data_IF_509899992517
#
_entry.id   IF_509899992517
#
_cell.length_a   1.000
_cell.length_b   1.000
_cell.length_c   1.000
_cell.angle_alpha   90.00
_cell.angle_beta   90.00
_cell.angle_gamma   90.00
#
_symmetry.space_group_name_H-M   'P 1'
#
loop_
_entity.id
_entity.type
_entity.pdbx_description
1 polymer ?
#
# COMPACT_ATOMS: atom_id res chain seq x y z
N UNK A 1 5.75 23.39 0.49
CA UNK A 1 6.72 22.38 0.21
C UNK A 1 6.47 21.82 -1.34
N UNK A 2 6.71 20.92 -1.89
CA UNK A 2 7.34 20.18 -3.13
C UNK A 2 7.30 19.08 -2.69
N UNK A 3 5.92 18.29 -3.64
CA UNK A 3 6.04 16.50 -3.74
C UNK A 3 6.03 16.15 -5.01
N UNK A 4 6.43 15.00 -5.43
CA UNK A 4 6.26 14.20 -6.55
C UNK A 4 4.37 13.23 -6.23
N UNK A 5 4.00 12.96 -7.45
CA UNK A 5 2.42 12.22 -7.75
C UNK A 5 2.78 11.43 -8.61
N UNK A 6 2.97 9.91 -8.25
CA UNK A 6 2.07 8.75 -8.81
C UNK A 6 1.19 8.81 -9.29
N UNK A 7 0.31 8.15 -9.76
CA UNK A 7 -1.27 8.16 -10.84
C UNK A 7 -1.27 7.24 -11.72
N UNK A 8 -2.51 6.66 -12.07
CA UNK A 8 -3.09 6.06 -13.00
C UNK A 8 -3.37 6.52 -14.19
N UNK A 9 -3.07 5.86 -15.35
CA UNK A 9 -3.13 6.44 -16.42
C UNK A 9 -3.99 5.79 -17.17
N UNK A 10 -4.29 6.11 -18.28
CA UNK A 10 -5.68 5.35 -19.13
C UNK A 10 -5.70 3.82 -19.43
N UNK A 11 -4.61 3.26 -19.28
CA UNK A 11 -4.34 2.21 -19.74
C UNK A 11 -4.47 0.83 -18.29
N UNK A 12 -4.71 1.98 -17.52
CA UNK A 12 -5.69 1.43 -15.95
C UNK A 12 -6.28 2.44 -15.53
N UNK A 13 -7.49 2.46 -16.67
CA UNK A 13 -8.89 3.26 -16.15
C UNK A 13 -8.21 4.67 -15.60
N UNK A 14 -7.59 5.05 -15.42
CA UNK A 14 -7.13 5.98 -14.90
C UNK A 14 -7.27 7.58 -15.80
N UNK A 15 -6.46 8.95 -15.36
CA UNK A 15 -6.46 9.64 -16.14
C UNK A 15 -5.08 10.72 -15.92
N UNK A 16 -4.17 10.20 -15.06
CA UNK A 16 -3.06 10.88 -15.10
C UNK A 16 -2.22 10.41 -16.58
N UNK A 17 -1.03 11.46 -16.83
CA UNK A 17 -0.22 11.24 -17.55
C UNK A 17 1.27 10.35 -17.57
N UNK A 18 0.91 10.81 -16.02
CA UNK A 18 2.45 10.14 -15.50
C UNK A 18 3.09 10.75 -14.37
N UNK A 19 3.68 10.84 -13.58
CA UNK A 19 4.36 11.60 -12.86
C UNK A 19 3.90 12.97 -12.50
N UNK A 20 3.27 13.45 -11.82
CA UNK A 20 2.67 14.96 -11.52
C UNK A 20 3.71 15.42 -10.35
N UNK A 21 3.34 16.70 -10.48
CA UNK A 21 3.70 17.66 -9.24
C UNK A 21 2.69 18.29 -8.66
N UNK A 22 3.40 18.75 -6.99
CA UNK A 22 2.33 18.94 -6.25
C UNK A 22 3.12 20.22 -4.98
N UNK A 23 2.74 21.50 -4.74
CA UNK A 23 2.81 22.19 -3.83
C UNK A 23 1.69 22.23 -2.66
N UNK A 24 2.32 22.37 -1.73
CA UNK A 24 1.53 22.84 -0.59
C UNK A 24 1.99 24.00 -0.62
N UNK A 25 1.28 24.90 -0.39
CA UNK A 25 2.35 26.60 0.07
C UNK A 25 3.20 27.03 -0.97
N UNK A 26 4.30 27.61 -0.03
CA UNK A 26 5.54 28.06 -0.72
C UNK A 26 6.03 26.56 -1.03
N UNK A 27 6.91 26.64 -2.59
CA UNK A 27 7.49 25.27 -2.53
C UNK A 27 8.86 24.71 -1.43
N UNK A 28 9.83 25.81 -1.45
CA UNK A 28 10.49 25.36 -0.09
C UNK A 28 9.57 25.62 1.48
N UNK A 29 8.68 25.84 1.90
CA UNK A 29 7.95 25.77 2.95
C UNK A 29 8.54 23.89 3.53
N UNK A 30 8.62 24.07 5.32
CA UNK A 30 8.64 23.01 5.92
C UNK A 30 7.70 21.98 6.41
N UNK A 31 6.31 22.84 5.77
CA UNK A 31 4.89 22.45 6.60
C UNK A 31 4.13 21.94 5.41
N UNK A 32 3.51 21.23 5.04
CA UNK A 32 2.33 20.76 4.16
C UNK A 32 0.75 21.99 4.51
N UNK A 33 0.99 22.61 5.97
CA UNK A 33 -0.18 23.11 5.57
C UNK A 33 -0.84 24.13 5.20
N UNK A 34 -0.16 24.37 3.75
CA UNK A 34 -0.23 25.60 2.93
C UNK A 34 -1.83 24.87 1.55
N UNK A 35 -2.12 26.04 0.98
CA UNK A 35 -2.49 25.92 -0.24
C UNK A 35 -2.29 24.88 -1.34
N UNK A 36 -2.91 23.79 -1.28
CA UNK A 36 -2.69 22.95 -2.13
C UNK A 36 -2.61 23.13 -4.04
N UNK A 37 -1.94 22.89 -4.68
CA UNK A 37 -1.95 23.43 -6.36
C UNK A 37 -1.10 22.05 -6.97
N UNK A 38 -1.70 21.72 -8.06
CA UNK A 38 -1.18 21.03 -9.05
C UNK A 38 -0.22 21.62 -9.77
N UNK A 39 0.66 21.13 -10.58
CA UNK A 39 1.78 22.08 -11.11
C UNK A 39 1.93 21.66 -12.82
N UNK A 40 1.27 20.00 -12.90
CA UNK A 40 1.42 19.40 -14.46
C UNK A 40 2.53 18.51 -14.24
N UNK A 41 2.46 17.61 -15.42
CA UNK A 41 3.73 16.65 -15.42
C UNK A 41 4.69 16.87 -15.43
N UNK A 42 6.08 16.24 -14.73
CA UNK A 42 6.95 16.74 -14.32
C UNK A 42 8.02 16.05 -15.14
N UNK A 43 7.79 14.68 -16.07
CA UNK A 43 8.52 14.32 -16.56
C UNK A 43 9.15 14.86 -17.44
N UNK A 44 10.40 15.05 -18.31
CA UNK A 44 11.03 15.37 -19.82
C UNK A 44 10.79 14.45 -21.07
N UNK A 45 9.94 14.69 -21.98
CA UNK A 45 9.53 13.39 -23.10
C UNK A 45 10.93 13.05 -23.20
N UNK A 46 11.50 11.47 -23.69
CA UNK A 46 13.11 11.28 -23.52
C UNK A 46 13.01 11.99 -25.25
N UNK A 47 14.19 11.77 -25.85
CA UNK A 47 14.35 11.95 -27.14
C UNK A 47 14.38 10.65 -27.71
N UNK A 48 14.34 10.99 -29.02
CA UNK A 48 13.57 9.72 -29.97
C UNK A 48 15.21 8.58 -30.05
N UNK A 49 16.27 9.04 -30.00
CA UNK A 49 17.60 8.64 -30.13
C UNK A 49 17.89 8.69 -28.70
N UNK A 50 17.04 8.43 -27.89
CA UNK A 50 17.79 8.06 -26.15
C UNK A 50 16.35 7.00 -25.58
N UNK A 51 15.66 6.37 -26.32
CA UNK A 51 14.72 5.48 -26.21
C UNK A 51 15.58 4.18 -26.46
N UNK A 52 15.99 2.95 -25.68
CA UNK A 52 16.40 1.38 -26.04
C UNK A 52 15.92 0.64 -26.73
N UNK A 53 16.50 0.38 -27.64
CA UNK A 53 16.68 -1.13 -28.23
C UNK A 53 15.77 -1.72 -27.87
N UNK A 54 14.87 -1.84 -26.48
CA UNK A 54 14.00 -2.68 -26.11
C UNK A 54 12.77 -2.47 -26.16
N UNK A 55 12.31 -1.01 -26.61
CA UNK A 55 11.12 -0.33 -27.59
C UNK A 55 10.74 -1.19 -28.95
N UNK A 56 11.78 -1.54 -29.23
CA UNK A 56 11.44 -2.62 -30.50
C UNK A 56 11.03 -4.07 -29.88
N UNK A 57 11.00 -4.34 -28.94
CA UNK A 57 10.55 -5.75 -28.48
C UNK A 57 9.12 -5.49 -28.01
N UNK A 58 8.33 -4.43 -27.54
CA UNK A 58 6.83 -4.41 -27.26
C UNK A 58 6.76 -2.97 -27.91
N UNK A 59 6.05 -2.71 -29.32
CA UNK A 59 5.05 -2.09 -29.92
C UNK A 59 4.81 -1.23 -29.24
N UNK A 60 3.72 -1.88 -27.81
CA UNK A 60 2.96 -0.78 -27.36
C UNK A 60 3.61 0.21 -26.25
N UNK A 61 4.81 0.46 -26.02
CA UNK A 61 5.90 1.19 -25.87
C UNK A 61 6.08 2.17 -26.66
N UNK A 62 6.31 2.06 -27.75
CA UNK A 62 6.22 2.53 -29.24
C UNK A 62 5.11 3.82 -29.33
N UNK A 63 3.95 3.65 -28.18
CA UNK A 63 2.77 4.96 -28.62
C UNK A 63 2.99 5.60 -27.45
N UNK A 64 3.47 6.81 -28.30
CA UNK A 64 3.97 8.53 -27.46
C UNK A 64 5.03 8.05 -26.78
N UNK A 65 6.60 8.68 -27.01
CA UNK A 65 7.38 9.04 -25.83
C UNK A 65 7.04 9.63 -24.65
N UNK A 66 6.28 10.18 -24.50
CA UNK A 66 6.21 11.32 -23.77
C UNK A 66 5.04 10.25 -22.51
N UNK A 67 4.56 8.96 -22.95
CA UNK A 67 3.28 7.93 -21.89
C UNK A 67 4.19 7.71 -21.22
N UNK A 68 4.26 7.71 -20.09
CA UNK A 68 4.69 6.77 -18.94
C UNK A 68 3.85 6.26 -18.73
N UNK A 69 3.55 4.77 -18.97
CA UNK A 69 3.08 3.93 -17.77
C UNK A 69 3.00 4.15 -16.27
N UNK A 70 1.67 3.66 -15.72
CA UNK A 70 0.90 4.01 -14.74
C UNK A 70 2.09 4.31 -13.61
N UNK A 71 2.87 5.34 -13.50
CA UNK A 71 3.52 5.17 -12.14
C UNK A 71 2.97 5.12 -11.12
N UNK A 72 2.29 3.97 -10.75
CA UNK A 72 1.32 3.90 -9.28
C UNK A 72 2.05 3.97 -8.06
N UNK A 73 3.09 3.97 -8.13
CA UNK A 73 3.88 3.76 -6.87
C UNK A 73 5.35 4.82 -7.35
N UNK A 74 6.00 5.56 -5.65
CA UNK A 74 6.86 6.52 -6.04
C UNK A 74 8.15 6.28 -4.97
N UNK A 75 8.98 6.29 -5.30
CA UNK A 75 10.06 5.47 -3.94
C UNK A 75 11.35 6.45 -4.15
N UNK A 76 11.74 7.46 -3.27
CA UNK A 76 13.07 8.41 -2.97
C UNK A 76 14.92 7.56 -3.11
N UNK A 77 15.45 7.52 -3.55
CA UNK A 77 16.70 7.36 -3.54
C UNK A 77 16.90 7.92 -2.16
N UNK A 78 17.53 7.36 -0.98
CA UNK A 78 17.75 7.69 0.42
C UNK A 78 18.86 8.46 0.39
N UNK A 79 19.92 9.34 -0.80
CA UNK A 79 21.01 10.34 -0.67
C UNK A 79 20.74 11.03 -2.08
N UNK A 80 20.36 10.93 -2.73
CA UNK A 80 20.90 10.87 -3.75
C UNK A 80 19.34 11.93 -4.97
N UNK A 81 19.05 12.90 -5.35
CA UNK A 81 17.83 13.63 -6.03
C UNK A 81 17.72 12.58 -6.87
N UNK A 82 17.06 11.20 -6.97
CA UNK A 82 16.86 10.35 -7.97
C UNK A 82 15.25 9.40 -7.08
N UNK A 83 14.59 9.34 -7.91
CA UNK A 83 13.11 8.62 -7.56
C UNK A 83 13.37 7.37 -8.27
N UNK A 84 12.91 6.62 -8.13
CA UNK A 84 12.35 5.29 -8.56
C UNK A 84 10.78 5.05 -8.87
N UNK A 85 10.22 5.00 -10.28
CA UNK A 85 8.57 4.51 -10.27
C UNK A 85 8.84 3.20 -10.38
N UNK A 86 7.47 2.88 -9.69
CA UNK A 86 6.92 1.33 -10.28
C UNK A 86 5.79 1.59 -11.77
N UNK A 87 5.77 1.21 -12.48
CA UNK A 87 5.05 1.60 -13.87
C UNK A 87 3.98 0.15 -14.06
N UNK A 88 2.96 0.36 -13.42
CA UNK A 88 2.03 -0.96 -13.01
C UNK A 88 1.42 -1.49 -14.51
N UNK A 89 1.16 -0.96 -15.32
CA UNK A 89 0.92 -1.15 -16.55
C UNK A 89 1.35 -2.31 -17.62
N UNK A 90 2.73 -1.42 -17.45
CA UNK A 90 3.99 -1.73 -18.35
C UNK A 90 5.06 -2.91 -17.71
N UNK A 91 4.72 -3.19 -16.64
CA UNK A 91 5.38 -4.20 -15.58
C UNK A 91 7.43 -3.35 -15.33
N UNK A 92 7.07 -2.63 -15.41
CA UNK A 92 8.63 -1.86 -15.15
C UNK A 92 8.89 -1.27 -13.99
N UNK A 93 10.01 -0.93 -13.53
CA UNK A 93 10.86 0.30 -12.71
C UNK A 93 12.15 1.34 -13.79
N UNK A 94 11.45 2.09 -13.87
CA UNK A 94 12.20 3.40 -13.91
C UNK A 94 13.20 4.29 -12.42
N UNK A 95 14.39 4.47 -13.21
CA UNK A 95 14.76 5.60 -12.18
C UNK A 95 14.91 6.87 -12.98
N UNK A 96 14.55 8.15 -12.03
CA UNK A 96 14.24 9.58 -12.37
C UNK A 96 15.21 9.80 -11.91
N UNK A 97 15.96 10.97 -12.53
CA UNK A 97 16.87 12.59 -12.35
C UNK A 97 16.16 13.32 -11.65
N UNK A 98 16.20 14.37 -10.97
CA UNK A 98 15.76 15.90 -10.47
C UNK A 98 16.67 16.46 -11.69
N UNK A 99 16.39 17.04 -12.42
CA UNK A 99 16.89 18.16 -13.75
C UNK A 99 16.43 19.52 -13.84
N UNK A 100 16.13 19.76 -12.31
CA UNK A 100 15.46 21.44 -11.98
C UNK A 100 14.59 21.19 -11.04
N UNK A 101 14.09 21.90 -10.38
CA UNK A 101 13.05 22.68 -9.22
C UNK A 101 11.89 21.43 -9.80
N UNK A 102 11.36 21.19 -10.50
CA UNK A 102 9.94 21.21 -11.21
C UNK A 102 10.16 20.22 -12.08
N UNK A 103 11.29 19.60 -12.52
CA UNK A 103 11.62 18.29 -13.20
C UNK A 103 12.23 17.30 -13.28
N UNK A 104 11.82 16.11 -13.42
CA UNK A 104 12.70 14.84 -13.82
C UNK A 104 12.95 14.42 -15.15
N UNK A 105 13.89 13.56 -15.16
CA UNK A 105 14.51 12.89 -16.34
C UNK A 105 15.10 11.66 -16.40
N UNK A 106 14.99 10.88 -17.34
CA UNK A 106 15.26 9.16 -17.08
C UNK A 106 16.69 9.45 -16.81
N UNK A 107 16.81 8.05 -15.61
CA UNK A 107 18.19 7.93 -15.43
C UNK A 107 18.48 6.37 -15.97
N UNK A 108 18.91 6.18 -17.36
CA UNK A 108 19.09 4.56 -17.53
C UNK A 108 17.97 4.50 -18.22
N UNK A 109 18.05 2.95 -18.80
CA UNK A 109 17.02 1.75 -19.04
C UNK A 109 15.84 1.62 -18.09
N UNK A 110 14.33 1.77 -18.22
CA UNK A 110 13.62 1.08 -17.46
C UNK A 110 14.31 -0.63 -17.20
N UNK A 111 13.96 -1.28 -16.20
CA UNK A 111 13.75 -2.51 -15.67
C UNK A 111 12.84 -3.30 -15.87
N UNK A 112 12.18 -4.44 -16.69
CA UNK A 112 11.46 -5.42 -16.69
C UNK A 112 11.05 -6.16 -15.17
N UNK A 113 10.24 -5.89 -14.48
CA UNK A 113 10.74 -6.51 -12.90
C UNK A 113 9.35 -7.57 -12.38
N UNK A 114 8.15 -8.21 -13.36
CA UNK A 114 7.49 -9.16 -13.14
C UNK A 114 5.93 -8.59 -14.16
N UNK A 115 5.37 -8.83 -13.73
CA UNK A 115 3.81 -8.06 -14.15
C UNK A 115 2.87 -7.54 -13.59
N UNK A 116 2.59 -6.46 -13.61
CA UNK A 116 1.66 -5.53 -12.91
C UNK A 116 2.45 -5.21 -11.68
N UNK A 117 3.44 -4.65 -11.81
CA UNK A 117 4.42 -4.44 -10.71
C UNK A 117 3.62 -2.77 -9.76
N UNK A 118 3.67 -3.08 -8.41
CA UNK A 118 2.99 -1.79 -8.20
C UNK A 118 3.67 -1.49 -7.26
N UNK A 119 4.79 -2.12 -6.33
CA UNK A 119 5.37 -0.97 -5.49
C UNK A 119 6.82 -1.25 -5.36
N UNK A 120 7.90 -0.53 -5.01
CA UNK A 120 8.84 -0.58 -4.82
C UNK A 120 9.41 0.03 -3.47
N UNK A 121 10.63 -0.62 -3.21
CA UNK A 121 11.51 -0.25 -1.95
C UNK A 121 12.92 -0.19 -2.24
N UNK A 122 13.69 1.27 -1.64
CA UNK A 122 15.25 1.43 -1.79
C UNK A 122 15.80 1.09 -0.45
N UNK A 123 16.72 0.31 -0.69
CA UNK A 123 17.72 -0.17 0.31
C UNK A 123 18.06 1.27 1.04
N UNK A 124 18.35 1.15 2.44
CA UNK A 124 18.67 1.94 3.13
C UNK A 124 20.61 2.15 2.76
N UNK A 125 20.97 1.99 2.39
CA UNK A 125 22.81 1.84 2.00
C UNK A 125 22.70 2.15 -0.01
N UNK A 126 21.38 2.01 0.14
CA UNK A 126 21.24 2.82 -1.72
C UNK A 126 22.15 1.52 -2.36
N UNK A 127 22.63 -0.03 -1.79
CA UNK A 127 22.83 -0.78 -2.79
C UNK A 127 21.83 -1.36 -3.71
N UNK A 128 20.46 -1.39 -3.82
CA UNK A 128 19.55 -2.12 -4.01
C UNK A 128 18.23 -1.27 -4.11
N UNK A 129 17.49 -1.86 -4.51
CA UNK A 129 16.31 -1.81 -4.63
C UNK A 129 15.10 -3.24 -4.50
N UNK A 130 14.02 -3.42 -4.04
CA UNK A 130 13.16 -4.08 -4.31
C UNK A 130 11.94 -4.09 -4.72
N UNK A 131 11.04 -4.80 -5.84
CA UNK A 131 10.34 -4.30 -6.35
C UNK A 131 9.14 -5.40 -6.07
N UNK A 132 8.05 -5.22 -5.90
CA UNK A 132 6.87 -6.19 -5.90
C UNK A 132 6.12 -5.91 -7.08
N UNK A 133 5.85 -7.16 -7.74
CA UNK A 133 4.57 -7.35 -8.42
C UNK A 133 3.47 -8.10 -8.22
N UNK A 134 1.98 -7.53 -8.47
CA UNK A 134 0.68 -8.25 -8.35
C UNK A 134 0.29 -8.82 -9.11
N UNK A 135 0.88 -8.38 -10.56
CA UNK A 135 -0.18 -9.86 -11.50
C UNK A 135 0.36 -10.88 -11.00
N UNK A 136 1.72 -11.06 -10.89
CA UNK A 136 2.72 -12.52 -11.07
C UNK A 136 3.21 -13.18 -9.60
N UNK A 137 2.96 -12.31 -8.81
CA UNK A 137 3.57 -12.59 -7.41
C UNK A 137 4.89 -12.13 -7.08
N UNK A 138 5.43 -12.22 -8.47
CA UNK A 138 6.93 -11.88 -8.59
C UNK A 138 7.40 -11.28 -7.38
N UNK A 139 8.43 -11.35 -6.85
CA UNK A 139 9.49 -10.14 -5.95
C UNK A 139 11.11 -10.13 -6.57
N UNK A 140 11.55 -9.17 -7.26
CA UNK A 140 12.25 -8.65 -7.78
C UNK A 140 13.03 -7.82 -7.13
N UNK A 141 14.56 -8.11 -7.06
CA UNK A 141 15.64 -7.89 -6.46
C UNK A 141 16.42 -6.76 -7.37
N UNK A 142 16.69 -5.31 -7.67
CA UNK A 142 17.43 -4.85 -8.45
C UNK A 142 18.63 -4.25 -7.68
N UNK A 143 19.94 -4.42 -8.06
CA UNK A 143 20.92 -3.90 -7.89
C UNK A 143 21.10 -2.36 -8.21
N UNK A 144 21.73 -1.19 -7.45
CA UNK A 144 21.87 0.16 -8.10
C UNK A 144 23.60 0.28 -7.78
N UNK A 145 23.45 1.30 -8.72
CA UNK A 145 25.24 1.54 -8.92
C UNK A 145 25.32 2.78 -8.27
N UNK A 146 26.56 3.67 -8.65
CA UNK A 146 26.77 4.54 -7.57
C UNK A 146 26.31 5.96 -8.24
N UNK A 147 25.52 5.96 -9.04
CA UNK A 147 24.31 6.98 -9.44
C UNK A 147 23.04 6.74 -9.22
N UNK A 148 23.37 6.02 -8.54
CA UNK A 148 21.44 5.15 -8.40
C UNK A 148 20.81 4.77 -9.55
N UNK A 149 21.70 3.79 -10.56
CA UNK A 149 20.68 3.33 -12.03
C UNK A 149 20.60 1.93 -11.67
N UNK A 150 19.42 1.18 -12.05
CA UNK A 150 19.02 0.01 -11.86
C UNK A 150 19.66 -0.63 -12.62
N UNK A 151 20.03 -2.02 -12.09
CA UNK A 151 21.27 -2.45 -12.82
C UNK A 151 20.56 -4.06 -13.14
N UNK A 152 20.93 -4.99 -13.19
CA UNK A 152 20.60 -6.95 -13.64
C UNK A 152 19.11 -6.98 -12.70
N UNK A 153 17.94 -7.56 -12.99
CA UNK A 153 17.14 -8.06 -11.94
C UNK A 153 17.27 -9.92 -11.52
N UNK A 154 17.36 -9.83 -10.29
CA UNK A 154 16.84 -11.12 -9.93
C UNK A 154 15.81 -11.32 -9.33
N UNK A 155 15.10 -12.37 -9.98
CA UNK A 155 13.79 -12.91 -8.52
C UNK A 155 13.95 -13.74 -8.14
N UNK A 156 13.19 -13.71 -7.23
CA UNK A 156 12.99 -14.20 -5.70
C UNK A 156 12.29 -15.41 -6.12
N UNK A 157 12.68 -16.55 -4.73
CA UNK A 157 11.70 -17.53 -5.56
C UNK A 157 10.17 -17.49 -5.15
N UNK A 158 9.31 -18.34 -5.86
CA UNK A 158 7.83 -17.95 -5.98
C UNK A 158 7.46 -18.46 -4.70
N UNK A 159 6.09 -17.75 -4.12
CA UNK A 159 5.44 -18.24 -3.17
C UNK A 159 5.23 -19.19 -3.04
N UNK A 160 4.61 -20.01 -2.25
CA UNK A 160 3.86 -21.48 -2.14
C UNK A 160 2.45 -21.02 -1.28
N UNK A 161 1.47 -21.32 -1.50
CA UNK A 161 -0.40 -21.22 -1.06
C UNK A 161 0.03 -21.96 0.25
N UNK A 162 0.41 -21.44 1.47
CA UNK A 162 0.13 -22.33 2.88
C UNK A 162 -0.85 -22.92 3.11
N UNK A 163 -2.29 -23.03 2.24
CA UNK A 163 -3.51 -23.16 2.37
C UNK A 163 -3.83 -23.87 1.38
N UNK A 164 -2.62 -24.10 0.76
CA UNK A 164 -3.48 -25.29 -0.95
C UNK A 164 -3.61 -27.00 -0.40
N UNK A 165 -4.04 -27.10 -1.10
CA UNK A 165 -4.21 -29.10 -0.75
C UNK A 165 -3.05 -29.95 -0.03
N UNK A 166 -1.53 -29.21 -0.39
CA UNK A 166 -0.63 -29.57 -0.07
C UNK A 166 -0.06 -29.36 1.26
N UNK A 167 -0.88 -28.26 2.06
CA UNK A 167 -0.62 -27.80 3.45
C UNK A 167 -0.43 -28.58 4.32
N UNK A 168 0.45 -28.69 5.35
CA UNK A 168 0.58 -29.20 6.84
C UNK A 168 -0.50 -28.50 7.32
N UNK A 169 -1.95 -28.55 7.70
CA UNK A 169 -2.67 -27.89 7.99
C UNK A 169 -1.82 -27.55 10.11
N UNK A 170 -0.84 -27.57 10.29
CA UNK A 170 -0.09 -27.32 11.43
C UNK A 170 0.47 -26.01 11.36
N UNK A 171 0.45 -25.26 10.56
CA UNK A 171 0.87 -23.47 10.33
C UNK A 171 -0.34 -22.21 10.87
N UNK A 172 -1.82 -22.95 10.73
CA UNK A 172 -2.69 -21.45 10.66
C UNK A 172 -2.32 -20.77 11.98
N UNK A 173 -2.44 -19.96 12.40
CA UNK A 173 -2.82 -19.47 13.70
C UNK A 173 -4.31 -19.05 13.69
N UNK A 174 -4.73 -19.52 14.85
CA UNK A 174 -5.85 -19.78 14.48
C UNK A 174 -6.24 -18.30 15.62
N UNK A 175 -6.26 -17.13 15.36
CA UNK A 175 -7.02 -16.03 16.88
C UNK A 175 -8.27 -16.08 16.56
N UNK A 176 -8.32 -16.09 17.85
CA UNK A 176 -10.17 -15.79 17.89
C UNK A 176 -9.93 -14.08 17.87
N UNK A 177 -11.40 -13.74 16.86
CA UNK A 177 -11.55 -11.91 16.88
C UNK A 177 -12.42 -12.35 18.35
N UNK A 178 -11.49 -10.81 18.92
CA UNK A 178 -12.21 -10.17 19.87
C UNK A 178 -13.41 -9.45 19.78
N UNK A 179 -14.44 -10.38 19.69
CA UNK A 179 -15.91 -9.50 20.02
C UNK A 179 -16.28 -9.64 18.71
N UNK A 180 -16.54 -10.82 17.94
CA UNK A 180 -17.86 -11.16 17.10
C UNK A 180 -19.00 -10.44 17.68
N UNK A 181 -19.69 -9.07 17.23
CA UNK A 181 -21.09 -8.81 17.74
C UNK A 181 -21.76 -9.61 16.82
N UNK A 182 -22.72 -10.45 18.00
CA UNK A 182 -23.87 -11.41 17.38
C UNK A 182 -24.86 -10.59 16.65
N UNK A 183 -24.74 -10.43 15.65
CA UNK A 183 -25.71 -9.94 14.84
C UNK A 183 -27.18 -10.27 14.48
N UNK A 184 -27.22 -11.62 15.23
CA UNK A 184 -28.74 -12.19 15.37
C UNK A 184 -29.06 -11.97 16.57
N UNK A 185 -28.03 -11.56 17.80
CA UNK A 185 -28.46 -11.65 18.97
C UNK A 185 -29.25 -9.83 18.87
N UNK A 186 -28.22 -9.44 18.29
CA UNK A 186 -28.41 -7.79 18.30
C UNK A 186 -30.02 -7.29 17.48
N UNK A 187 -30.31 -8.18 16.40
CA UNK A 187 -31.65 -7.56 15.62
C UNK A 187 -32.67 -8.16 16.31
N UNK A 188 -32.31 -9.41 17.39
CA UNK A 188 -33.26 -10.00 18.07
C UNK A 188 -33.79 -8.88 18.78
N UNK A 189 -32.64 -8.26 19.61
CA UNK A 189 -33.18 -7.45 21.18
C UNK A 189 -33.42 -6.23 20.41
N UNK A 190 -33.00 -5.55 19.18
CA UNK A 190 -33.24 -4.59 18.91
C UNK A 190 -35.41 -4.30 18.50
N UNK A 191 -35.53 -5.78 17.66
CA UNK A 191 -36.64 -5.96 17.06
C UNK A 191 -37.71 -6.19 18.19
N UNK A 192 -36.97 -6.35 19.88
CA UNK A 192 -38.20 -6.76 20.88
C UNK A 192 -38.03 -5.14 21.45
N UNK A 193 -37.35 -4.62 21.71
CA UNK A 193 -37.30 -3.28 21.83
C UNK A 193 -38.42 -2.15 21.32
N UNK A 194 -38.00 -2.43 19.74
CA UNK A 194 -38.92 -1.70 18.67
C UNK A 194 -40.03 -1.78 18.81
N UNK A 195 -40.51 -2.95 19.03
CA UNK A 195 -42.41 -3.62 19.47
C UNK A 195 -42.45 -3.92 17.69
N UNK A 196 -43.78 -4.35 17.78
CA UNK A 196 -44.30 -5.12 16.44
C UNK A 196 -44.98 -4.32 15.02
N UNK A 197 -45.08 -2.91 15.87
CA UNK A 197 -44.98 -1.69 14.94
C UNK A 197 -43.91 -1.50 14.04
N UNK A 198 -43.11 -1.81 14.69
CA UNK A 198 -41.62 -0.85 14.33
C UNK A 198 -40.49 -2.26 13.64
N UNK A 199 -40.73 -3.57 13.83
CA UNK A 199 -40.24 -4.79 14.00
C UNK A 199 -39.52 -4.76 12.39
N UNK A 200 -40.17 -4.18 11.57
CA UNK A 200 -39.87 -4.27 10.06
C UNK A 200 -38.52 -3.25 9.58
N UNK A 201 -38.18 -2.63 10.01
CA UNK A 201 -37.10 -1.52 9.64
C UNK A 201 -35.83 -2.50 10.42
N UNK A 202 -36.42 -3.57 11.17
CA UNK A 202 -34.81 -3.77 11.97
C UNK A 202 -34.06 -5.02 10.56
N UNK A 203 -32.68 -5.33 10.01
CA UNK A 203 -32.44 -5.82 8.98
C UNK A 203 -32.72 -7.57 9.56
N UNK A 204 -32.64 -8.30 9.01
CA UNK A 204 -32.90 -9.84 9.02
C UNK A 204 -31.76 -10.81 9.48
N UNK A 205 -31.19 -10.48 10.46
CA UNK A 205 -29.26 -10.43 10.37
C UNK A 205 -29.89 -12.44 11.19
N UNK A 206 -30.77 -12.57 11.72
CA UNK A 206 -31.48 -13.81 12.50
C UNK A 206 -32.40 -14.82 11.36
N UNK A 207 -32.82 -14.19 10.56
CA UNK A 207 -33.39 -15.47 9.41
C UNK A 207 -32.17 -16.53 9.30
N UNK A 208 -32.36 -17.63 8.84
CA UNK A 208 -32.21 -19.01 8.45
C UNK A 208 -31.85 -18.16 6.88
N UNK A 209 -30.61 -18.42 6.31
CA UNK A 209 -30.53 -17.98 4.82
C UNK A 209 -31.12 -19.19 4.13
N UNK A 210 -32.14 -19.23 3.18
CA UNK A 210 -32.79 -19.78 2.53
C UNK A 210 -31.93 -20.76 1.79
N UNK A 211 -32.54 -21.98 1.96
CA UNK A 211 -31.43 -22.71 1.37
C UNK A 211 -31.55 -23.01 -0.21
N UNK A 212 -30.22 -22.36 -1.07
CA UNK A 212 -29.96 -21.96 -2.06
C UNK A 212 -30.27 -22.94 -2.66
N UNK A 213 -31.14 -23.07 -4.23
CA UNK A 213 -31.70 -24.53 -5.03
C UNK A 213 -29.99 -24.78 -5.50
N UNK A 214 -29.77 -25.47 -5.37
CA UNK A 214 -28.63 -26.80 -5.47
C UNK A 214 -27.70 -26.11 -6.78
N UNK A 215 -27.03 -25.31 -5.76
CA UNK A 215 -25.33 -25.30 -6.38
C UNK A 215 -24.68 -26.78 -5.79
N UNK A 216 -24.23 -27.48 -6.76
CA UNK A 216 -23.13 -28.49 -6.40
C UNK A 216 -22.00 -27.23 -6.11
N UNK A 217 -21.14 -27.63 -5.15
CA UNK A 217 -19.85 -26.52 -4.50
C UNK A 217 -18.86 -26.38 -5.99
N UNK A 218 -19.54 -25.49 -6.10
CA UNK A 218 -18.42 -24.85 -7.59
C UNK A 218 -16.53 -24.61 -6.52
N UNK A 219 -15.90 -25.34 -6.95
CA UNK A 219 -14.62 -25.37 -6.59
C UNK A 219 -14.46 -23.96 -6.50
N UNK A 220 -13.93 -23.08 -5.59
CA UNK A 220 -13.13 -21.82 -5.55
C UNK A 220 -12.11 -21.66 -6.49
N UNK A 221 -12.12 -21.06 -6.93
CA UNK A 221 -10.79 -20.66 -8.06
C UNK A 221 -9.29 -21.23 -7.23
N UNK A 222 -8.74 -21.59 -7.78
CA UNK A 222 -7.22 -21.65 -7.21
C UNK A 222 -6.64 -20.19 -7.27
N UNK A 223 -6.21 -19.98 -5.48
CA UNK A 223 -5.73 -18.76 -5.35
C UNK A 223 -4.60 -18.58 -5.74
N UNK A 224 -4.01 -17.01 -6.43
CA UNK A 224 -2.95 -16.98 -7.15
C UNK A 224 -2.35 -15.89 -6.01
N UNK A 225 -1.18 -16.20 -5.78
CA UNK A 225 0.15 -14.81 -5.33
C UNK A 225 0.15 -13.86 -5.95
N UNK A 226 0.07 -12.66 -4.91
CA UNK A 226 0.12 -11.74 -5.19
C UNK A 226 0.71 -10.92 -4.69
N UNK A 227 2.26 -10.09 -4.27
CA UNK A 227 3.32 -9.81 -3.96
C UNK A 227 2.99 -8.50 -4.05
N UNK A 228 2.92 -7.28 -2.73
CA UNK A 228 2.21 -6.07 -3.06
C UNK A 228 2.91 -5.03 -2.50
N UNK A 229 4.05 -5.41 -0.70
CA UNK A 229 4.99 -4.31 -0.95
C UNK A 229 6.12 -4.58 -0.07
N UNK A 230 7.42 -4.31 -0.11
CA UNK A 230 8.41 -4.63 0.32
C UNK A 230 8.80 -3.54 1.66
N UNK A 231 9.57 -3.99 2.85
CA UNK A 231 10.11 -2.86 3.52
C UNK A 231 11.58 -3.62 3.87
N UNK A 232 12.43 -2.98 3.94
CA UNK A 232 13.66 -2.91 4.76
C UNK A 232 14.31 -3.03 6.36
N UNK A 233 14.39 -4.23 6.89
CA UNK A 233 14.00 -4.75 8.33
C UNK A 233 15.33 -3.81 8.61
N UNK A 234 15.18 -3.85 9.75
CA UNK A 234 16.65 -2.78 10.91
C UNK A 234 17.72 -4.02 11.46
N UNK A 235 17.25 -5.19 10.84
CA UNK A 235 18.44 -6.31 11.06
C UNK A 235 18.89 -6.72 9.83
N UNK A 236 18.26 -5.60 8.66
CA UNK A 236 19.56 -6.37 7.44
C UNK A 236 18.74 -7.70 6.71
N UNK A 237 17.47 -7.97 7.20
CA UNK A 237 16.47 -8.26 6.42
C UNK A 237 15.28 -7.73 5.34
N UNK A 238 14.56 -8.38 4.90
CA UNK A 238 13.97 -7.65 3.69
C UNK A 238 11.80 -8.23 4.30
N UNK A 239 11.38 -7.36 4.79
CA UNK A 239 9.45 -8.45 4.63
C UNK A 239 9.27 -8.03 3.03
N UNK A 240 8.29 -8.76 2.48
CA UNK A 240 7.27 -8.59 1.64
C UNK A 240 5.84 -9.41 1.94
N UNK A 241 5.18 -8.56 1.33
CA UNK A 241 4.04 -8.88 1.62
C UNK A 241 3.23 -9.55 0.48
N UNK A 242 2.63 -10.76 0.65
CA UNK A 242 1.83 -11.53 -0.22
C UNK A 242 0.51 -11.38 -0.31
N UNK A 243 -0.09 -10.55 -0.52
CA UNK A 243 -1.94 -10.33 -0.52
C UNK A 243 -2.67 -11.60 -1.07
N UNK A 244 -2.03 -12.23 -2.12
CA UNK A 244 -2.75 -13.53 -2.69
C UNK A 244 -2.68 -14.66 -1.41
N UNK A 245 -1.45 -15.00 -0.46
CA UNK A 245 -1.57 -15.51 -0.15
C UNK A 245 -1.33 -15.74 1.20
N UNK A 246 -2.13 -14.94 1.74
CA UNK A 246 -1.49 -14.23 3.49
C UNK A 246 -0.63 -14.24 4.02
N UNK A 247 0.61 -14.00 2.96
CA UNK A 247 2.13 -13.90 3.96
C UNK A 247 2.66 -12.72 4.09
N UNK A 248 3.35 -13.00 5.14
CA UNK A 248 4.95 -12.17 5.36
C UNK A 248 5.82 -12.87 5.30
N UNK A 249 6.42 -12.81 4.01
CA UNK A 249 8.09 -13.52 3.54
C UNK A 249 8.70 -13.06 4.06
N UNK A 250 9.74 -13.05 4.85
CA UNK A 250 10.84 -13.07 5.12
C UNK A 250 12.44 -13.05 4.28
N UNK A 251 12.95 -12.35 3.81
CA UNK A 251 14.17 -12.39 3.22
C UNK A 251 15.71 -11.93 3.88
N UNK A 252 16.97 -12.81 3.40
CA UNK A 252 18.32 -12.82 4.01
C UNK A 252 18.73 -12.00 2.64
N UNK A 253 19.23 -10.61 2.42
CA UNK A 253 19.46 -10.18 1.37
C UNK A 253 21.05 -10.80 0.84
N UNK A 254 21.75 -11.34 -0.33
CA UNK A 254 22.74 -12.04 -0.76
C UNK A 254 23.65 -11.60 -1.90
N UNK A 255 24.52 -11.53 -2.10
CA UNK A 255 25.23 -11.39 -3.25
C UNK A 255 24.66 -11.94 -4.57
N UNK A 256 23.98 -12.90 -4.82
CA UNK A 256 23.44 -13.93 -5.96
C UNK A 256 22.12 -13.10 -5.94
N UNK A 257 21.30 -12.37 -5.00
CA UNK A 257 19.38 -12.00 -4.44
C UNK A 257 19.18 -12.20 -3.76
N UNK A 258 17.58 -12.75 -3.34
CA UNK A 258 17.11 -12.50 -1.86
C UNK A 258 17.01 -14.29 -1.78
N UNK A 259 17.01 -14.72 -0.22
CA UNK A 259 17.28 -16.02 -0.10
C UNK A 259 16.49 -16.10 0.89
N UNK A 260 14.78 -16.69 0.54
CA UNK A 260 13.97 -16.78 1.63
C UNK A 260 14.78 -17.46 3.01
N UNK A 261 14.34 -16.66 3.98
CA UNK A 261 14.64 -16.76 5.74
C UNK A 261 13.37 -17.36 6.41
N UNK A 262 12.01 -17.19 6.12
CA UNK A 262 11.13 -17.96 6.69
C UNK A 262 9.89 -17.35 6.35
N UNK A 263 8.76 -17.64 6.44
CA UNK A 263 7.57 -16.88 6.28
C UNK A 263 6.79 -16.86 7.17
N UNK A 264 5.75 -16.09 7.73
CA UNK A 264 4.67 -16.05 8.06
C UNK A 264 3.30 -15.88 7.93
N UNK A 265 2.54 -16.60 8.01
CA UNK A 265 1.20 -16.91 7.63
C UNK A 265 0.31 -15.86 8.54
N UNK A 266 -0.49 -15.49 7.46
CA UNK A 266 -1.51 -14.68 8.48
C UNK A 266 -2.48 -15.22 8.25
N UNK A 267 -3.89 -15.40 8.72
CA UNK A 267 -5.06 -15.92 8.53
C UNK A 267 -5.78 -15.83 7.45
N UNK A 268 -6.13 -16.99 6.88
CA UNK A 268 -6.53 -17.25 5.31
C UNK A 268 -8.03 -15.64 5.24
N UNK A 269 -7.38 -15.22 4.06
CA UNK A 269 -8.40 -14.43 3.38
C UNK A 269 -8.11 -12.96 3.76
N UNK A 270 -7.27 -12.66 4.71
CA UNK A 270 -6.78 -11.18 5.45
C UNK A 270 -6.16 -10.40 4.13
N UNK A 271 -5.48 -10.75 3.81
CA UNK A 271 -4.86 -10.70 2.07
C UNK A 271 -3.85 -9.25 2.51
N UNK A 272 -2.50 -9.37 3.48
CA UNK A 272 -1.66 -8.06 3.67
C UNK A 272 -1.23 -7.50 2.01
N UNK A 273 -1.39 -6.20 2.60
CA UNK A 273 -1.11 -4.87 1.92
C UNK A 273 0.60 -4.22 1.67
N UNK A 274 0.47 -3.25 2.97
CA UNK A 274 1.05 -2.59 3.13
C UNK A 274 1.60 -2.64 4.42
N UNK A 275 3.13 -1.81 4.92
CA UNK A 275 3.20 -2.47 5.79
C UNK A 275 4.38 -0.95 6.57
N UNK A 276 4.60 -1.19 7.81
CA UNK A 276 5.51 0.14 8.38
C UNK A 276 6.20 -0.48 9.51
N UNK A 277 7.73 -0.46 9.27
CA UNK A 277 8.87 -0.76 9.93
C UNK A 277 8.55 0.38 11.22
N UNK A 278 8.10 0.04 12.32
CA UNK A 278 8.03 0.94 13.77
C UNK A 278 9.76 0.82 14.17
N UNK A 279 10.11 2.16 15.28
CA UNK A 279 11.03 1.65 15.77
C UNK A 279 11.50 1.24 16.87
N UNK A 280 10.56 0.59 17.32
CA UNK A 280 10.57 -0.56 18.08
C UNK A 280 11.25 -1.57 18.08
N UNK A 281 10.94 -2.29 16.46
CA UNK A 281 11.29 -3.25 15.74
C UNK A 281 10.55 -4.22 15.72
N UNK A 282 9.19 -3.72 15.58
CA UNK A 282 8.15 -4.18 15.36
C UNK A 282 7.34 -3.83 13.79
N UNK A 283 6.93 -5.00 12.85
CA UNK A 283 6.23 -4.75 11.74
C UNK A 283 4.90 -4.62 11.89
N UNK A 284 4.27 -3.35 11.76
CA UNK A 284 2.68 -3.51 11.43
C UNK A 284 2.48 -3.44 10.24
N UNK A 285 1.29 -4.34 9.86
CA UNK A 285 1.05 -4.81 8.26
C UNK A 285 -0.60 -4.76 8.34
N UNK A 286 -1.12 -3.78 6.97
CA UNK A 286 -2.67 -3.26 7.12
C UNK A 286 -2.51 -4.48 5.87
N UNK A 287 -4.04 -4.82 5.75
CA UNK A 287 -4.84 -6.32 5.11
C UNK A 287 -5.78 -5.28 4.27
N UNK A 288 -5.89 -5.91 2.85
CA UNK A 288 -6.66 -5.26 1.59
C UNK A 288 -7.99 -5.80 2.04
N UNK A 289 -7.75 -7.11 2.35
CA UNK A 289 -9.52 -7.83 2.47
C UNK A 289 -10.12 -7.66 3.60
N UNK A 290 -9.41 -8.01 4.77
CA UNK A 290 -9.96 -8.12 6.69
C UNK A 290 -10.02 -7.00 6.72
N UNK A 291 -9.53 -5.92 6.48
CA UNK A 291 -9.41 -4.38 6.91
C UNK A 291 -8.51 -4.22 8.57
N UNK A 292 -8.23 -5.51 8.75
CA UNK A 292 -6.99 -5.57 9.79
C UNK A 292 -5.84 -5.08 10.09
N UNK A 293 -4.87 -4.69 10.84
CA UNK A 293 -3.54 -4.45 10.94
C UNK A 293 -3.10 -5.53 12.40
N UNK A 294 -2.03 -6.18 11.59
CA UNK A 294 -1.01 -7.38 12.22
C UNK A 294 -0.33 -6.86 12.93
N UNK A 295 0.11 -7.00 13.32
CA UNK A 295 1.82 -7.13 14.29
C UNK A 295 2.34 -7.88 14.80
N UNK A 296 3.40 -8.15 13.62
CA UNK A 296 4.67 -8.79 14.32
C UNK A 296 6.17 -8.52 14.53
N UNK A 297 6.26 -9.53 15.36
CA UNK A 297 7.87 -8.95 15.82
C UNK A 297 8.53 -10.22 15.99
N UNK A 298 9.85 -10.25 16.34
CA UNK A 298 10.66 -10.96 16.43
C UNK A 298 10.60 -11.75 17.71
N UNK A 299 11.04 -13.50 17.67
CA UNK A 299 11.01 -14.37 18.90
C UNK A 299 12.59 -14.39 19.64
N UNK A 300 13.39 -15.20 20.44
CA UNK A 300 14.39 -15.24 21.00
C UNK A 300 15.13 -15.76 19.67
N UNK A 301 14.87 -16.57 19.15
CA UNK A 301 15.72 -17.16 17.90
C UNK A 301 15.96 -15.88 16.81
N UNK A 302 15.33 -14.58 16.84
CA UNK A 302 14.73 -13.30 15.70
C UNK A 302 14.07 -14.03 14.62
N UNK A 303 13.74 -15.24 14.77
CA UNK A 303 11.99 -15.11 13.39
C UNK A 303 10.83 -14.48 13.86
N UNK A 304 10.15 -13.79 12.64
CA UNK A 304 9.61 -13.18 12.83
C UNK A 304 7.77 -14.04 13.25
N UNK A 305 7.19 -13.29 13.67
CA UNK A 305 5.76 -14.01 14.38
C UNK A 305 4.69 -13.21 14.40
N UNK A 306 3.41 -13.34 14.15
CA UNK A 306 2.43 -12.41 14.48
C UNK A 306 1.83 -12.38 15.57
N UNK A 307 1.80 -11.40 16.47
CA UNK A 307 2.09 -10.88 17.69
C UNK A 307 0.68 -10.66 18.22
N UNK A 308 -0.61 -10.03 17.01
CA UNK A 308 -1.53 -9.78 17.43
C UNK A 308 -1.85 -9.21 16.16
N UNK A 309 -3.64 -9.21 15.87
CA UNK A 309 -4.17 -8.66 14.72
C UNK A 309 -5.26 -7.68 15.66
N UNK A 310 -5.52 -7.04 14.81
CA UNK A 310 -6.51 -5.62 15.26
C UNK A 310 -7.25 -5.55 14.07
N UNK A 311 -8.49 -4.79 13.89
CA UNK A 311 -9.58 -4.47 12.84
C UNK A 311 -9.07 -2.79 13.30
N UNK A 312 -8.42 -2.06 11.75
CA UNK A 312 -8.48 -1.15 11.67
C UNK A 312 -9.35 -0.13 12.14
N UNK A 313 -10.63 -0.53 12.06
CA UNK A 313 -11.89 0.09 12.83
C UNK A 313 -13.01 -0.08 13.57
N UNK A 314 -13.43 -0.20 14.72
CA UNK A 314 -14.69 -1.33 14.81
C UNK A 314 -16.31 -1.30 14.50
N UNK A 315 -15.63 0.48 13.39
CA UNK A 315 -16.75 0.57 12.51
C UNK A 315 -16.47 0.88 10.85
N UNK A 316 -15.43 0.13 10.84
CA UNK A 316 -15.07 -0.63 9.44
C UNK A 316 -16.35 -1.18 8.85
N UNK A 317 -16.69 -0.74 7.63
CA UNK A 317 -18.28 -1.28 7.08
C UNK A 317 -17.29 -2.76 6.59
N UNK A 318 -19.13 -3.70 6.46
CA UNK A 318 -18.78 -4.73 5.42
C UNK A 318 -18.30 -4.35 3.73
N UNK A 319 -17.10 -5.04 3.26
CA UNK A 319 -17.10 -4.35 2.40
C UNK A 319 -15.63 -3.28 2.33
N UNK A 320 -14.88 -2.84 3.53
CA UNK A 320 -13.95 -1.95 3.03
C UNK A 320 -13.00 -2.77 2.70
N UNK A 321 -11.89 -1.80 1.83
CA UNK A 321 -10.66 -2.68 1.40
C UNK A 321 -10.02 -1.97 2.43
N UNK A 322 -8.72 -2.15 2.84
CA UNK A 322 -7.25 -1.97 3.43
C UNK A 322 -6.52 -0.78 2.15
N UNK A 323 -6.12 0.03 2.35
CA UNK A 323 -4.83 0.76 1.27
C UNK A 323 -3.60 0.87 2.13
N UNK A 324 -3.26 2.43 2.14
CA UNK A 324 -2.27 2.42 2.92
C UNK A 324 -1.86 2.69 4.54
N UNK A 325 -0.90 2.19 5.07
CA UNK A 325 -0.57 2.36 6.13
C UNK A 325 0.35 3.27 6.76
N UNK A 326 0.37 4.32 7.39
CA UNK A 326 1.18 5.10 7.58
C UNK A 326 1.84 5.52 8.76
N UNK A 327 2.64 6.01 9.30
CA UNK A 327 2.99 6.27 10.94
C UNK A 327 3.21 8.13 11.44
N UNK A 328 2.96 8.01 12.23
CA UNK A 328 3.15 9.49 12.87
C UNK A 328 4.86 9.22 12.94
N UNK A 329 5.46 10.73 13.19
CA UNK A 329 6.95 11.11 13.67
C UNK A 329 7.30 10.34 14.82
N UNK A 330 6.49 10.47 15.90
CA UNK A 330 6.92 10.11 17.08
C UNK A 330 6.58 8.10 17.43
N UNK A 331 6.03 7.70 16.64
CA UNK A 331 5.21 6.21 16.74
C UNK A 331 4.43 5.94 17.63
N UNK A 332 3.45 6.94 17.75
CA UNK A 332 2.46 6.82 18.68
C UNK A 332 1.34 6.37 17.84
N UNK A 333 0.88 6.81 16.63
CA UNK A 333 -0.03 6.51 15.85
C UNK A 333 0.17 5.77 14.23
N UNK A 334 -0.30 5.01 14.14
CA UNK A 334 -0.79 4.98 12.78
C UNK A 334 -1.97 4.80 12.04
N UNK A 335 -2.07 5.19 11.07
CA UNK A 335 -3.19 5.48 9.82
C UNK A 335 -3.26 4.53 8.78
N UNK A 336 -4.40 4.09 9.16
CA UNK A 336 -4.66 3.40 7.69
C UNK A 336 -6.19 3.77 6.54
N UNK A 337 -5.62 3.39 5.75
CA UNK A 337 -6.76 4.08 4.65
C UNK A 337 -8.09 2.77 4.06
N UNK A 338 -8.54 3.28 4.26
CA UNK A 338 -10.22 2.50 3.74
C UNK A 338 -10.75 2.86 3.29
N UNK A 339 -10.73 2.18 1.51
CA UNK A 339 -11.24 2.48 0.47
C UNK A 339 -13.22 1.71 0.45
N UNK A 340 -13.95 2.34 -0.11
CA UNK A 340 -15.65 1.94 0.17
C UNK A 340 -15.87 2.92 1.48
N UNK A 341 -15.89 2.81 2.59
CA UNK A 341 -16.46 3.68 3.02
C UNK A 341 -15.38 4.97 3.10
N UNK A 342 -14.37 5.14 2.51
CA UNK A 342 -13.38 5.83 2.54
C UNK A 342 -12.92 7.12 3.59
N UNK A 343 -12.37 6.51 4.47
CA UNK A 343 -12.12 6.78 5.54
C UNK A 343 -10.57 6.54 6.17
N UNK A 344 -9.96 7.19 7.06
CA UNK A 344 -8.95 7.34 8.00
C UNK A 344 -9.30 6.81 9.44
N UNK A 345 -8.88 5.57 9.54
CA UNK A 345 -9.15 4.82 10.53
C UNK A 345 -7.37 4.95 11.33
N UNK A 346 -7.57 6.00 12.59
CA UNK A 346 -6.43 6.28 13.14
C UNK A 346 -6.11 4.92 14.34
N UNK A 347 -4.89 4.18 14.64
CA UNK A 347 -4.89 3.49 15.67
C UNK A 347 -3.55 4.08 16.52
N UNK A 348 -3.56 3.85 17.95
CA UNK A 348 -2.48 4.25 19.11
C UNK A 348 -1.69 3.24 18.86
N UNK A 349 -0.34 3.02 18.78
CA UNK A 349 0.72 2.09 19.11
C UNK A 349 1.09 2.31 20.77
N UNK A 350 0.35 0.56 21.30
CA UNK A 350 0.64 0.53 22.77
C UNK A 350 1.79 -0.47 23.41
N UNK A 351 2.22 -0.14 24.38
CA UNK A 351 3.44 -1.00 25.12
C UNK A 351 4.63 -0.72 24.47
N UNK A 352 5.66 -1.49 23.89
CA UNK A 352 6.66 -0.70 23.27
C UNK A 352 6.51 -1.32 21.85
N UNK A 353 4.89 -1.67 21.20
CA UNK A 353 4.16 -1.51 20.23
C UNK A 353 3.71 -2.82 19.84
N UNK A 354 4.18 -3.73 20.65
CA UNK A 354 3.46 -5.57 20.54
C UNK A 354 1.92 -5.50 20.31
N UNK A 355 0.82 -4.06 19.98
CA UNK A 355 -0.49 -4.09 19.89
C UNK A 355 -0.75 -2.63 19.67
N UNK A 356 -2.06 -2.67 18.44
CA UNK A 356 -2.40 -1.37 18.37
C UNK A 356 -3.35 -1.64 18.68
N UNK A 357 -4.39 -0.40 18.77
CA UNK A 357 -5.96 0.31 19.55
C UNK A 357 -6.41 1.14 18.40
N UNK A 358 -7.79 0.88 17.86
CA UNK A 358 -8.20 2.28 16.96
C UNK A 358 -8.68 3.08 18.18
N UNK A 359 -8.38 4.13 17.86
CA UNK A 359 -8.75 5.36 18.72
C UNK A 359 -9.42 6.83 18.21
N UNK A 360 -9.42 6.41 16.50
CA UNK A 360 -10.38 7.48 15.65
C UNK A 360 -10.60 7.12 14.36
N UNK A 361 -11.94 7.61 13.74
CA UNK A 361 -12.38 7.23 12.58
C UNK A 361 -12.03 8.43 11.99
N UNK A 362 -11.83 9.39 10.62
CA UNK A 362 -12.24 10.50 9.90
C UNK A 362 -12.74 10.22 8.77
N UNK A 363 -13.62 11.02 7.54
CA UNK A 363 -13.31 10.67 6.42
C UNK A 363 -12.56 11.47 6.43
N UNK A 364 -11.80 10.78 4.48
CA UNK A 364 -10.68 10.92 4.12
C UNK A 364 -10.39 12.26 3.01
N UNK A 365 -12.24 12.71 3.05
CA UNK A 365 -11.96 13.70 2.36
C UNK A 365 -12.30 13.80 0.67
N UNK A 366 -12.29 12.37 0.56
CA UNK A 366 -12.10 11.98 -0.81
C UNK A 366 -12.81 10.50 -1.41
N UNK A 367 -13.20 10.58 -2.67
CA UNK A 367 -12.99 8.72 -3.24
C UNK A 367 -11.64 7.86 -3.48
N UNK A 368 -11.93 7.11 -3.18
CA UNK A 368 -10.71 5.92 -2.52
C UNK A 368 -9.45 6.41 -2.03
N UNK A 369 -9.55 6.46 -1.25
CA UNK A 369 -8.29 6.82 -0.62
C UNK A 369 -6.92 6.12 -0.44
N UNK A 370 -6.69 5.96 -1.61
CA UNK A 370 -5.05 4.63 -2.12
C UNK A 370 -4.00 5.16 -1.40
N UNK A 371 -3.74 6.09 -0.93
CA UNK A 371 -2.48 6.85 -0.20
C UNK A 371 -2.77 7.91 0.26
N UNK A 372 -1.67 7.64 1.60
CA UNK A 372 -1.69 9.35 2.64
C UNK A 372 -0.80 9.68 2.84
N UNK A 373 0.02 10.58 3.36
CA UNK A 373 1.31 10.93 3.74
C UNK A 373 1.10 11.68 5.04
N UNK A 374 1.93 11.45 6.01
CA UNK A 374 1.93 12.61 6.98
C UNK A 374 3.25 13.58 6.99
N UNK A 375 2.65 14.95 7.04
CA UNK A 375 4.02 16.01 7.12
C UNK A 375 3.45 16.96 7.93
N UNK A 376 4.01 16.24 9.18
CA UNK A 376 3.65 16.76 10.76
C UNK A 376 2.25 17.07 11.00
N UNK A 377 1.91 18.05 10.89
CA UNK A 377 0.15 18.42 11.41
C UNK A 377 -0.55 18.55 10.52
N UNK A 378 -0.17 18.08 9.28
CA UNK A 378 -0.69 17.71 7.95
C UNK A 378 -1.09 16.03 7.50
N UNK A 379 -1.89 15.84 6.96
CA UNK A 379 -2.36 14.56 6.48
C UNK A 379 -2.63 14.91 4.94
N UNK A 380 -1.69 14.61 4.05
CA UNK A 380 -2.54 14.70 2.87
C UNK A 380 -2.86 13.29 2.30
N UNK A 381 -4.36 13.43 1.31
CA UNK A 381 -4.77 12.07 0.94
C UNK A 381 -4.78 12.26 -0.42
N UNK A 382 -4.94 11.12 -0.91
CA UNK A 382 -4.62 11.14 -2.76
C UNK A 382 -5.72 10.10 -2.75
N UNK A 383 -6.73 10.98 -3.13
CA UNK A 383 -7.94 10.11 -3.98
C UNK A 383 -8.26 9.52 -5.10
N UNK A 384 -7.90 8.19 -5.68
CA UNK A 384 -7.68 8.16 -7.15
C UNK A 384 -8.89 7.90 -7.51
N UNK A 385 -10.17 8.04 -7.27
CA UNK A 385 -11.00 7.83 -8.09
C UNK A 385 -12.30 9.26 -8.30
N UNK A 386 -11.85 9.99 -7.05
CA UNK A 386 -12.18 11.38 -7.30
C UNK A 386 -11.44 12.59 -8.07
N UNK A 387 -10.51 12.14 -8.01
CA UNK A 387 -9.09 13.00 -9.20
C UNK A 387 -8.77 14.18 -8.19
N UNK A 388 -8.48 13.96 -6.86
CA UNK A 388 -8.27 14.80 -5.56
C UNK A 388 -6.79 14.73 -5.06
N UNK A 389 -6.14 15.16 -4.72
CA UNK A 389 -5.60 15.55 -3.61
C UNK A 389 -6.08 16.52 -2.25
N UNK A 390 -5.94 15.69 -1.04
CA UNK A 390 -6.66 17.00 0.05
C UNK A 390 -5.63 17.14 1.03
N UNK A 391 -5.88 17.95 1.71
CA UNK A 391 -4.98 17.93 3.09
C UNK A 391 -6.18 18.20 3.87
N UNK A 392 -6.03 17.13 5.03
CA UNK A 392 -6.95 17.12 6.03
C UNK A 392 -5.39 17.60 7.46
N UNK A 393 -6.10 18.70 8.63
CA UNK A 393 -5.56 18.68 9.60
C UNK A 393 -5.33 17.89 10.56
N UNK A 394 -4.02 17.48 11.76
CA UNK A 394 -3.89 16.67 12.45
C UNK A 394 -3.48 17.19 13.56
N UNK A 395 -4.83 16.58 15.01
CA UNK A 395 -4.22 16.76 16.09
C UNK A 395 -3.69 15.77 16.12
N UNK A 396 -2.27 16.44 16.75
CA UNK A 396 -1.01 15.43 17.25
C UNK A 396 -1.14 14.83 18.18
N UNK A 397 -1.89 15.38 19.13
CA UNK A 397 -2.00 14.97 20.69
C UNK A 397 -3.15 13.56 20.63
N UNK A 398 -4.02 13.52 19.90
CA UNK A 398 -5.04 12.59 19.90
C UNK A 398 -4.39 11.45 18.60
N UNK A 399 -3.76 11.72 18.02
CA UNK A 399 -3.85 11.17 16.47
C UNK A 399 -5.16 11.59 15.64
N UNK A 400 -6.18 12.16 15.73
CA UNK A 400 -7.23 12.40 14.88
C UNK A 400 -6.71 13.23 13.72
N UNK A 401 -7.09 12.88 12.59
CA UNK A 401 -7.65 13.65 11.54
C UNK A 401 -8.86 14.57 11.35
N UNK A 402 -8.91 15.83 11.26
CA UNK A 402 -9.92 16.86 11.24
C UNK A 402 -10.31 16.97 10.01
N UNK A 403 -10.88 18.07 9.99
CA UNK A 403 -11.14 18.72 8.51
C UNK A 403 -10.35 19.02 7.34
N UNK A 404 -11.18 18.73 6.28
CA UNK A 404 -10.39 19.33 5.04
C UNK A 404 -10.23 20.82 5.12
N UNK A 405 -8.30 21.09 4.82
CA UNK A 405 -8.09 22.20 4.74
C UNK A 405 -7.86 23.25 3.51
N UNK A 406 -6.97 22.18 2.57
CA UNK A 406 -7.23 22.60 0.93
C UNK A 406 -7.16 21.29 0.06
N UNK A 407 -7.47 20.85 -1.05
CA UNK A 407 -7.38 20.83 -2.38
C UNK A 407 -7.46 20.87 -3.26
N UNK A 408 -6.55 19.97 -4.29
CA UNK A 408 -6.26 20.10 -5.39
C UNK A 408 -6.54 19.12 -6.62
N UNK A 409 -7.33 19.50 -8.06
CA UNK A 409 -7.40 18.39 -8.53
C UNK A 409 -6.70 17.97 -9.48
N UNK A 410 -6.17 16.26 -9.45
CA UNK A 410 -5.14 15.98 -9.42
C UNK A 410 -5.63 14.70 -10.37
N UNK A 411 -4.99 14.27 -11.65
CA UNK A 411 -5.58 13.00 -12.47
C UNK A 411 -4.83 11.81 -11.62
N UNK A 412 -6.39 10.99 -10.72
CA UNK A 412 -6.41 9.86 -10.72
C UNK A 412 -4.66 9.82 -9.68
N UNK A 413 -4.33 10.30 -8.75
CA UNK A 413 -3.86 10.01 -7.67
C UNK A 413 -3.70 8.67 -6.74
N UNK A 414 -2.22 7.87 -6.95
CA UNK A 414 -2.24 7.10 -6.02
C UNK A 414 -0.76 6.68 -5.49
N UNK A 415 0.11 7.51 -5.32
CA UNK A 415 1.21 7.81 -4.72
C UNK A 415 1.51 9.10 -4.55
N UNK A 416 1.82 9.50 -3.21
CA UNK A 416 2.60 10.99 -2.65
C UNK A 416 4.20 10.95 -2.34
N UNK A 417 4.91 11.58 -2.46
CA UNK A 417 6.18 11.36 -2.36
C UNK A 417 6.64 12.99 -1.87
N UNK A 418 7.28 13.16 -0.88
CA UNK A 418 8.05 14.26 -0.75
C UNK A 418 9.15 14.55 -1.51
N UNK A 419 9.38 15.71 -2.41
CA UNK A 419 10.43 15.68 -3.43
C UNK A 419 11.39 17.02 -2.51
N UNK A 420 12.71 16.31 -2.46
CA UNK A 420 13.74 16.80 -1.75
C UNK A 420 13.99 17.83 -2.54
#
# INVERSE_FOLDING_TARGET
>A
MRFWLGGYTPEMEGSARGIGGLLAGAPDDPLAGGPLAYTGGVVRARREDEIPDAAAADPSIARDPAAMGSPSWLAAHPRLDVVYAALEGSAQVVALRRAGDSELEYLGAPVPVGDTVCHVAVAPDASSLVASAWGDGKVVRVALDAAGRPGRPVTAAAASDPYGDDSDEASAATFASAGAIDLAAAARALREAAGEEYAHFVPDHDAAPAPEPGTDAAEEPARTSRAHAAAFLPDGRIATTDLGFDLVRIWRDTATGLRLDHEVVLPKGCGPRHMVVHPSGHLHVVTEFSGEVFTLGRDREGRWRVLAGTAASPAAGLGDTGAELAMSRDGQFLYAGLRGSNTIATLRVRGAGETVEPVALADSGVDWPRHHLLVRDTLLVAGQRSNEVVSLTLDERTGAPGRVRHRAEVPSPSCILPAR
#
